data_IF_969637007237
#
_entry.id   IF_969637007237
#
_cell.length_a   1.000
_cell.length_b   1.000
_cell.length_c   1.000
_cell.angle_alpha   90.00
_cell.angle_beta   90.00
_cell.angle_gamma   90.00
#
_symmetry.space_group_name_H-M   'P 1'
#
loop_
_entity.id
_entity.type
_entity.pdbx_description
1 polymer ?
#
# COMPACT_ATOMS: atom_id res chain seq x y z
N UNK A 1 -1.60 18.56 11.78
CA UNK A 1 -0.56 17.90 13.06
C UNK A 1 -1.51 16.65 13.37
N UNK A 2 -0.55 15.58 13.45
CA UNK A 2 -1.19 14.21 13.68
C UNK A 2 -0.26 13.27 14.25
N UNK A 3 -0.81 12.43 15.13
CA UNK A 3 -0.23 11.13 15.92
C UNK A 3 -0.56 9.96 15.11
N UNK A 4 0.68 9.39 14.77
CA UNK A 4 -0.19 8.19 13.54
C UNK A 4 0.80 7.01 14.25
N UNK A 5 0.39 5.46 13.90
CA UNK A 5 1.03 4.49 14.40
C UNK A 5 2.06 3.94 13.26
N UNK A 6 2.29 3.60 13.03
CA UNK A 6 3.52 3.31 11.85
C UNK A 6 4.20 1.86 12.45
N UNK A 7 3.86 0.61 11.81
CA UNK A 7 4.68 -0.57 12.01
C UNK A 7 5.95 -0.34 11.37
N UNK A 8 6.99 -0.46 11.75
CA UNK A 8 8.48 -1.29 11.03
C UNK A 8 8.65 -2.59 11.32
N UNK A 9 8.83 -3.34 10.48
CA UNK A 9 9.08 -4.85 10.44
C UNK A 9 10.27 -5.26 10.18
N UNK A 10 10.86 -5.95 11.16
CA UNK A 10 11.92 -6.72 11.55
C UNK A 10 12.89 -6.85 10.55
N UNK A 11 12.52 -7.36 9.51
CA UNK A 11 13.31 -7.67 8.11
C UNK A 11 13.78 -6.47 7.29
N UNK A 12 12.78 -5.66 7.58
CA UNK A 12 13.23 -3.83 6.99
C UNK A 12 14.22 -3.12 7.65
N UNK A 13 13.61 -3.31 9.16
CA UNK A 13 14.69 -2.93 9.76
C UNK A 13 15.70 -3.55 10.04
N UNK A 14 16.38 -4.70 10.32
CA UNK A 14 17.50 -5.62 9.70
C UNK A 14 18.41 -5.42 8.60
N UNK A 15 17.42 -5.06 7.45
CA UNK A 15 18.30 -4.94 6.25
C UNK A 15 18.61 -4.05 6.14
N UNK A 16 17.56 -2.88 5.88
CA UNK A 16 18.21 -1.83 5.27
C UNK A 16 17.49 -0.26 6.30
N UNK A 17 17.12 -0.58 7.40
CA UNK A 17 16.45 0.32 9.09
C UNK A 17 17.78 0.96 9.17
N UNK A 18 17.99 1.68 10.20
CA UNK A 18 18.53 2.76 10.80
C UNK A 18 18.11 2.56 12.42
N UNK A 19 18.49 2.09 13.34
CA UNK A 19 17.73 2.21 14.55
C UNK A 19 17.50 3.24 15.34
N UNK A 20 16.39 4.24 15.89
CA UNK A 20 15.86 5.28 16.37
C UNK A 20 15.69 5.03 17.62
N UNK A 21 14.89 5.90 18.17
CA UNK A 21 14.96 6.48 19.79
C UNK A 21 13.29 7.19 20.14
N UNK A 22 12.99 7.16 21.52
CA UNK A 22 11.88 8.14 21.21
C UNK A 22 12.37 9.54 21.11
N UNK A 23 11.84 10.67 20.65
CA UNK A 23 12.20 12.14 20.45
C UNK A 23 13.24 11.91 19.15
N UNK A 24 13.56 11.14 18.50
CA UNK A 24 14.12 11.18 17.11
C UNK A 24 12.94 11.72 16.13
N UNK A 25 14.06 12.88 15.29
CA UNK A 25 13.19 13.35 14.01
C UNK A 25 13.76 11.81 12.84
N UNK A 26 12.81 11.08 12.16
CA UNK A 26 12.37 10.06 11.45
C UNK A 26 11.91 10.67 10.21
N UNK A 27 12.54 9.91 8.81
CA UNK A 27 12.03 10.29 7.50
C UNK A 27 11.56 8.97 6.85
N UNK A 28 10.26 8.72 6.57
CA UNK A 28 10.01 7.08 6.26
C UNK A 28 9.17 7.06 5.08
N UNK A 29 9.52 6.13 4.32
CA UNK A 29 8.24 6.18 3.05
C UNK A 29 7.52 5.01 3.85
N UNK A 30 5.97 5.62 3.51
CA UNK A 30 4.77 4.96 4.12
C UNK A 30 4.21 4.45 2.77
N UNK A 31 3.51 2.95 3.79
CA UNK A 31 2.97 2.25 2.89
C UNK A 31 1.49 2.10 3.49
N UNK A 32 0.18 2.04 3.40
CA UNK A 32 -0.94 1.72 3.42
C UNK A 32 -1.53 0.07 3.32
N UNK A 33 -1.06 -0.45 4.25
CA UNK A 33 -1.66 -1.94 4.16
C UNK A 33 -3.05 -2.14 4.69
N UNK A 34 -4.01 -1.73 3.85
CA UNK A 34 -5.48 -1.88 3.79
C UNK A 34 -5.73 -3.21 4.41
N UNK A 35 -5.34 -4.27 4.50
CA UNK A 35 -5.99 -5.13 4.99
C UNK A 35 -5.82 -5.97 6.27
N UNK A 36 -4.22 -5.34 6.45
CA UNK A 36 -3.63 -5.63 7.70
C UNK A 36 -3.24 -6.93 8.21
N UNK A 37 -2.96 -7.37 6.60
CA UNK A 37 -2.61 -9.20 6.56
C UNK A 37 -1.10 -9.05 6.86
N UNK A 38 -0.34 -8.50 6.51
CA UNK A 38 1.04 -8.35 6.84
C UNK A 38 1.77 -9.33 7.64
N UNK A 39 0.52 -9.01 9.02
CA UNK A 39 0.98 -9.88 10.06
C UNK A 39 -0.09 -10.46 10.56
N UNK A 40 -0.88 -11.19 9.56
CA UNK A 40 -1.66 -12.01 9.73
C UNK A 40 -3.48 -11.53 10.98
N UNK A 41 -3.62 -10.29 10.32
CA UNK A 41 -4.70 -9.43 10.94
C UNK A 41 -5.11 -9.54 12.18
N UNK A 42 -6.12 -8.93 12.72
CA UNK A 42 -6.13 -8.38 14.04
C UNK A 42 -5.95 -7.22 14.24
N UNK A 43 -4.96 -6.36 13.78
CA UNK A 43 -4.91 -4.57 14.14
C UNK A 43 -5.83 -3.88 14.54
N UNK A 44 -7.00 -3.99 14.32
CA UNK A 44 -7.85 -3.14 14.92
C UNK A 44 -7.92 -1.77 15.86
N UNK A 45 -6.66 -2.04 16.73
CA UNK A 45 -6.52 -1.08 17.67
C UNK A 45 -5.23 -0.01 17.31
N UNK A 46 -4.48 -0.31 16.54
CA UNK A 46 -3.45 0.04 15.74
C UNK A 46 -3.58 0.38 14.65
N UNK A 47 -4.74 0.39 13.60
CA UNK A 47 -5.29 0.66 12.45
C UNK A 47 -5.60 2.37 12.06
N UNK A 48 -4.41 3.00 10.83
CA UNK A 48 -5.02 4.07 11.29
C UNK A 48 -5.88 4.69 10.17
N UNK A 49 -6.97 5.31 10.42
CA UNK A 49 -7.47 6.07 9.57
C UNK A 49 -7.47 7.60 8.54
N UNK A 50 -7.58 7.65 7.44
CA UNK A 50 -7.52 8.27 6.82
C UNK A 50 -8.21 9.04 5.65
N UNK A 51 -8.42 10.34 6.05
CA UNK A 51 -9.27 10.80 4.38
C UNK A 51 -8.46 11.73 3.92
N UNK A 52 -8.28 11.67 2.58
CA UNK A 52 -7.46 12.86 1.69
C UNK A 52 -8.19 11.74 0.59
N UNK A 53 -7.58 13.68 -0.76
CA UNK A 53 -7.82 13.19 -1.76
C UNK A 53 -6.41 12.45 -2.21
N UNK A 54 -6.98 11.44 -3.01
CA UNK A 54 -5.75 10.55 -3.82
C UNK A 54 -4.59 11.44 -4.62
N UNK A 55 -4.33 11.11 -4.79
CA UNK A 55 -2.62 11.81 -5.63
C UNK A 55 -2.04 11.02 -6.33
N UNK A 56 -2.00 10.88 -7.81
CA UNK A 56 -0.83 10.05 -8.34
C UNK A 56 0.19 11.22 -9.19
N UNK A 57 1.36 10.90 -8.22
CA UNK A 57 2.60 10.86 -8.35
C UNK A 57 3.67 9.89 -9.33
N UNK A 58 4.61 10.50 -10.00
CA UNK A 58 5.41 9.85 -10.66
C UNK A 58 6.33 9.82 -10.15
N UNK A 59 7.27 9.11 -9.88
CA UNK A 59 8.83 8.24 -9.14
C UNK A 59 9.78 7.32 -9.91
N UNK A 60 10.37 7.93 -10.60
CA UNK A 60 11.46 6.92 -11.94
C UNK A 60 10.85 6.33 -12.90
N UNK A 61 9.39 7.06 -12.80
CA UNK A 61 8.94 6.48 -14.22
C UNK A 61 7.98 5.81 -14.34
N UNK A 62 7.47 5.11 -12.52
CA UNK A 62 6.29 4.47 -12.38
C UNK A 62 5.39 5.71 -11.45
N UNK A 63 4.13 5.27 -11.98
CA UNK A 63 3.01 6.26 -11.68
C UNK A 63 2.66 5.59 -10.29
N UNK A 64 2.97 6.01 -8.98
CA UNK A 64 2.59 5.76 -7.53
C UNK A 64 1.13 6.26 -7.22
N UNK A 65 0.46 6.18 -6.54
CA UNK A 65 -1.24 6.57 -5.82
C UNK A 65 -0.39 6.74 -4.54
N UNK A 66 -1.02 7.96 -3.97
CA UNK A 66 -0.41 8.90 -2.71
C UNK A 66 -1.48 9.06 -2.32
N UNK A 67 -1.79 9.09 -0.82
CA UNK A 67 -2.69 10.01 0.36
C UNK A 67 -1.91 11.14 1.09
N UNK A 68 -2.53 12.18 0.49
CA UNK A 68 -1.74 13.33 1.60
C UNK A 68 -3.28 13.73 2.60
N UNK A 69 -3.13 13.96 3.95
CA UNK A 69 -3.55 13.81 4.48
C UNK A 69 -3.42 15.25 5.14
N UNK A 70 -4.72 16.17 5.12
CA UNK A 70 -4.26 17.56 5.61
C UNK A 70 -3.31 17.85 6.90
N UNK A 71 -3.19 17.14 7.75
CA UNK A 71 -2.32 17.46 9.02
C UNK A 71 -0.72 16.80 8.68
N UNK A 72 -0.39 16.81 7.31
CA UNK A 72 0.97 16.40 7.21
C UNK A 72 1.59 14.81 6.77
N UNK A 73 0.80 13.70 6.93
CA UNK A 73 1.09 12.69 6.62
C UNK A 73 1.06 12.87 5.02
N UNK A 74 1.84 11.66 4.65
CA UNK A 74 2.13 11.45 2.88
C UNK A 74 2.25 9.84 3.03
N UNK A 75 1.24 9.05 2.56
CA UNK A 75 1.31 7.61 2.48
C UNK A 75 0.97 6.95 0.79
N UNK A 76 1.91 5.95 0.08
CA UNK A 76 1.27 4.97 -0.85
C UNK A 76 0.82 3.92 -0.61
N UNK A 77 0.01 3.48 -1.33
CA UNK A 77 -0.99 2.82 -1.45
C UNK A 77 -0.48 1.44 -2.17
N UNK A 78 -1.06 0.42 -1.60
CA UNK A 78 -0.70 -0.97 -2.20
C UNK A 78 -1.59 -1.32 -3.54
N UNK A 79 -1.65 -0.98 -4.80
CA UNK A 79 -1.92 -1.26 -5.95
C UNK A 79 -3.50 -0.57 -6.25
N UNK A 80 -4.58 -0.40 -7.17
CA UNK A 80 -5.80 0.30 -7.58
C UNK A 80 -6.59 -0.86 -6.90
N UNK A 81 -7.57 -0.16 -6.44
CA UNK A 81 -8.65 -0.93 -6.48
C UNK A 81 -9.80 -1.59 -7.48
N UNK A 82 -9.09 -1.11 -8.63
CA UNK A 82 -9.95 -1.05 -10.15
C UNK A 82 -9.16 -2.36 -10.69
N UNK A 83 -8.54 -2.67 -10.04
CA UNK A 83 -7.38 -4.34 -10.69
C UNK A 83 -7.85 -5.18 -10.78
N UNK A 84 -8.62 -5.21 -9.12
CA UNK A 84 -9.45 -6.60 -9.18
C UNK A 84 -10.74 -6.58 -9.86
N UNK A 85 -11.74 -5.68 -10.78
CA UNK A 85 -12.43 -5.48 -11.13
C UNK A 85 -12.92 -6.53 -13.04
N UNK A 86 -11.41 -7.50 -13.02
CA UNK A 86 -11.46 -8.17 -14.15
C UNK A 86 -11.15 -9.80 -14.42
N UNK A 87 -11.57 -10.14 -13.46
CA UNK A 87 -11.69 -11.37 -13.19
C UNK A 87 -12.98 -12.41 -12.98
N UNK A 88 -13.93 -12.06 -13.69
CA UNK A 88 -15.03 -12.78 -13.60
C UNK A 88 -15.67 -13.38 -15.03
N UNK A 89 -15.17 -14.25 -15.52
CA UNK A 89 -14.77 -14.62 -16.45
C UNK A 89 -14.53 -16.05 -17.33
N UNK A 90 -15.11 -17.06 -16.40
CA UNK A 90 -15.14 -18.32 -16.60
C UNK A 90 -16.31 -18.78 -17.68
N UNK A 91 -15.30 -19.33 -18.60
CA UNK A 91 -16.61 -19.38 -20.20
C UNK A 91 -15.26 -20.59 -21.44
N UNK A 92 -15.27 -21.68 -20.42
CA UNK A 92 -14.97 -22.79 -21.33
C UNK A 92 -15.67 -22.58 -22.74
N UNK A 93 -14.57 -22.56 -24.01
CA UNK A 93 -15.49 -23.11 -25.34
C UNK A 93 -14.29 -23.31 -26.22
N UNK A 94 -14.46 -25.01 -26.79
CA UNK A 94 -13.34 -25.28 -27.56
C UNK A 94 -13.66 -25.21 -28.95
N UNK A 95 -13.52 -25.14 -30.16
CA UNK A 95 -14.12 -25.45 -31.53
C UNK A 95 -13.08 -24.73 -32.72
N UNK A 96 -12.34 -25.60 -33.02
CA UNK A 96 -12.41 -25.59 -35.13
C UNK A 96 -12.04 -24.47 -35.28
N UNK A 97 -11.19 -24.58 -36.08
CA UNK A 97 -10.49 -24.57 -37.67
C UNK A 97 -11.47 -23.95 -38.06
N UNK A 98 -10.79 -22.58 -38.85
CA UNK A 98 -11.24 -22.45 -40.76
C UNK A 98 -10.05 -21.20 -41.58
N UNK A 99 -9.79 -22.11 -42.74
CA UNK A 99 -9.11 -20.95 -43.33
C UNK A 99 -9.88 -20.23 -44.21
N UNK A 100 -9.13 -19.23 -44.75
CA UNK A 100 -9.37 -18.24 -46.13
C UNK A 100 -8.27 -16.92 -45.96
N UNK A 101 -8.07 -17.13 -47.21
CA UNK A 101 -7.50 -16.90 -48.21
C UNK A 101 -8.37 -15.74 -48.74
N UNK A 102 -7.53 -14.63 -48.90
CA UNK A 102 -7.56 -13.43 -50.00
C UNK A 102 -8.54 -13.19 -50.60
N UNK A 103 -8.91 -11.93 -50.51
CA UNK A 103 -8.92 -10.97 -51.95
C UNK A 103 -8.99 -9.60 -51.32
N UNK A 104 -8.37 -9.19 -53.15
CA UNK A 104 -8.54 -7.77 -53.05
C UNK A 104 -10.17 -7.27 -53.77
N UNK A 105 -10.33 -5.72 -52.90
CA UNK A 105 -11.13 -5.05 -53.65
C UNK A 105 -11.52 -3.51 -53.58
N UNK A 106 -11.03 -3.08 -54.56
CA UNK A 106 -10.80 -1.21 -54.43
C UNK A 106 -12.03 -1.15 -54.85
N UNK A 107 -12.54 -0.06 -53.90
CA UNK A 107 -13.69 1.18 -53.90
C UNK A 107 -13.32 2.33 -53.78
N UNK A 108 -13.71 3.09 -54.68
CA UNK A 108 -13.66 4.99 -54.99
C UNK A 108 -14.80 5.32 -54.52
N UNK A 109 -15.30 5.97 -53.53
CA UNK A 109 -16.33 6.82 -53.56
C UNK A 109 -15.96 8.07 -52.23
N UNK A 110 -16.35 9.26 -52.79
CA UNK A 110 -16.52 10.49 -52.31
C UNK A 110 -17.60 10.98 -51.26
N UNK A 111 -17.61 11.60 -49.89
CA UNK A 111 -18.11 13.19 -49.87
C UNK A 111 -18.60 12.92 -48.70
N UNK A 112 -18.46 13.20 -47.60
CA UNK A 112 -19.09 14.59 -46.89
C UNK A 112 -20.41 14.34 -45.95
N UNK A 113 -20.44 14.63 -44.51
CA UNK A 113 -21.00 15.16 -43.71
C UNK A 113 -20.66 15.13 -42.41
N UNK A 114 -19.76 15.78 -41.19
CA UNK A 114 -20.77 16.55 -40.46
C UNK A 114 -21.26 14.99 -39.28
N UNK A 115 -20.79 15.24 -38.30
CA UNK A 115 -20.12 15.76 -37.18
C UNK A 115 -21.04 16.34 -35.80
N UNK A 116 -21.82 15.41 -35.07
CA UNK A 116 -21.75 15.58 -33.67
C UNK A 116 -21.78 14.37 -32.47
N UNK A 117 -20.30 14.78 -31.93
CA UNK A 117 -20.59 14.14 -30.91
C UNK A 117 -20.94 12.54 -30.40
N UNK A 118 -19.51 11.61 -30.18
CA UNK A 118 -19.72 10.64 -29.37
C UNK A 118 -19.73 11.28 -27.92
N UNK A 119 -20.55 11.24 -27.48
CA UNK A 119 -21.14 10.83 -25.50
C UNK A 119 -20.04 9.61 -25.80
N UNK A 120 -18.47 10.16 -25.64
CA UNK A 120 -17.59 8.78 -24.34
C UNK A 120 -18.25 9.72 -23.05
N UNK A 121 -18.45 8.68 -22.54
CA UNK A 121 -18.57 8.71 -21.06
C UNK A 121 -17.57 8.63 -20.51
N UNK A 122 -17.26 9.78 -19.94
CA UNK A 122 -16.29 10.89 -19.25
C UNK A 122 -16.27 10.07 -17.93
N UNK A 123 -16.39 8.30 -17.54
CA UNK A 123 -15.63 7.78 -16.31
C UNK A 123 -14.37 8.34 -16.10
N UNK A 124 -13.62 9.99 -16.62
CA UNK A 124 -12.98 10.17 -15.54
C UNK A 124 -13.07 10.21 -14.21
N UNK A 125 -12.19 9.72 -12.95
CA UNK A 125 -12.01 10.28 -11.71
C UNK A 125 -12.52 11.93 -11.34
N UNK A 126 -13.64 12.54 -11.48
CA UNK A 126 -13.41 13.91 -10.86
C UNK A 126 -12.84 14.31 -10.10
N UNK A 127 -12.49 15.68 -10.02
CA UNK A 127 -11.47 16.46 -9.25
C UNK A 127 -11.83 16.11 -8.17
N UNK A 128 -10.75 16.06 -6.98
CA UNK A 128 -11.00 16.05 -5.40
C UNK A 128 -11.98 15.59 -4.88
N UNK A 129 -12.42 14.23 -4.80
CA UNK A 129 -13.17 13.68 -4.11
C UNK A 129 -12.17 13.17 -2.91
N UNK A 130 -12.50 13.32 -2.03
CA UNK A 130 -11.93 12.76 -0.91
C UNK A 130 -12.32 10.97 -0.40
N UNK A 131 -11.24 10.64 0.13
CA UNK A 131 -11.36 8.76 0.33
C UNK A 131 -10.90 8.82 1.76
N UNK A 132 -12.09 8.07 2.45
CA UNK A 132 -11.51 7.86 3.68
C UNK A 132 -11.37 6.21 3.30
N UNK A 133 -9.95 5.52 4.05
CA UNK A 133 -9.30 4.46 3.95
C UNK A 133 -9.06 4.38 5.38
N UNK A 134 -8.38 2.95 5.83
CA UNK A 134 -8.26 2.33 7.02
C UNK A 134 -7.31 1.01 6.56
N UNK A 135 -6.22 1.28 7.64
CA UNK A 135 -4.92 0.57 7.53
C UNK A 135 -3.80 0.34 8.32
N UNK A 136 -3.45 -0.55 8.10
CA UNK A 136 -1.50 -0.64 8.64
C UNK A 136 -0.87 0.77 8.41
N UNK A 137 -0.14 1.29 8.98
CA UNK A 137 0.98 2.11 8.34
C UNK A 137 1.91 1.53 8.34
N UNK A 138 2.72 0.83 7.44
CA UNK A 138 3.84 0.41 7.03
C UNK A 138 5.07 1.16 6.32
N UNK A 139 6.74 0.97 7.08
CA UNK A 139 7.95 0.93 6.59
C UNK A 139 8.03 0.19 5.36
N UNK A 140 8.30 0.94 4.22
CA UNK A 140 8.86 0.03 2.78
C UNK A 140 10.08 0.50 2.47
N UNK A 141 11.22 0.09 2.52
CA UNK A 141 12.31 0.45 2.23
C UNK A 141 12.63 -0.76 1.00
N UNK A 142 11.88 -1.62 0.69
CA UNK A 142 12.32 -2.42 -0.17
C UNK A 142 11.36 -1.90 -1.92
N UNK A 143 11.75 -1.98 -2.65
CA UNK A 143 11.11 -1.94 -4.16
C UNK A 143 11.15 -0.48 -4.69
N UNK A 144 10.44 0.64 -4.98
CA UNK A 144 10.31 2.00 -5.55
C UNK A 144 10.58 2.71 -4.67
N UNK A 145 10.79 3.69 -5.09
CA UNK A 145 10.66 5.19 -4.38
C UNK A 145 9.85 5.23 -4.64
N UNK A 146 9.15 5.32 -3.09
CA UNK A 146 7.67 6.04 -2.30
C UNK A 146 7.90 7.33 -1.78
N UNK A 147 7.31 8.22 -1.54
CA UNK A 147 6.89 9.44 -0.75
C UNK A 147 7.44 9.04 0.47
N UNK A 148 7.98 10.02 0.98
CA UNK A 148 8.49 9.98 2.58
C UNK A 148 7.85 10.71 3.56
N UNK A 149 7.20 10.42 4.84
CA UNK A 149 6.98 11.30 5.67
C UNK A 149 7.97 11.52 6.83
N UNK A 150 8.23 12.53 7.54
CA UNK A 150 9.12 13.32 8.38
C UNK A 150 8.35 13.61 9.48
N UNK A 151 8.47 12.99 10.76
CA UNK A 151 7.97 13.04 12.12
C UNK A 151 8.95 12.85 13.24
N UNK A 152 8.68 13.03 14.24
CA UNK A 152 9.26 12.63 15.70
C UNK A 152 8.55 11.67 16.98
N UNK A 153 9.14 10.65 16.84
CA UNK A 153 8.91 9.68 17.65
C UNK A 153 8.84 9.71 19.01
N UNK A 154 7.29 9.61 19.44
CA UNK A 154 6.77 10.00 20.37
C UNK A 154 6.58 8.11 21.66
N UNK A 155 6.70 7.47 20.63
CA UNK A 155 6.23 5.77 21.45
C UNK A 155 6.84 5.06 20.47
N UNK A 156 7.78 4.28 21.14
CA UNK A 156 7.91 2.75 20.80
C UNK A 156 7.55 1.34 21.59
N UNK A 157 7.17 0.34 20.96
CA UNK A 157 6.71 -0.03 21.19
C UNK A 157 7.45 -2.04 19.98
N UNK A 158 8.18 -3.11 20.89
CA UNK A 158 8.48 -4.18 20.08
C UNK A 158 7.01 -5.32 20.25
N UNK A 159 6.71 -5.37 18.95
CA UNK A 159 5.75 -6.18 18.68
C UNK A 159 6.40 -7.64 18.52
N UNK A 160 5.93 -8.30 19.75
CA UNK A 160 5.99 -10.17 19.85
C UNK A 160 4.66 -11.00 18.87
N UNK A 161 5.32 -12.09 18.11
CA UNK A 161 4.02 -12.43 17.51
C UNK A 161 4.40 -13.91 17.74
N UNK A 162 3.71 -14.93 17.72
CA UNK A 162 4.23 -16.50 18.02
C UNK A 162 3.79 -16.72 16.57
N UNK A 163 4.66 -17.49 16.10
CA UNK A 163 4.46 -18.04 14.72
C UNK A 163 4.24 -19.91 15.31
N UNK A 164 3.17 -20.50 13.99
CA UNK A 164 3.03 -21.63 14.12
C UNK A 164 3.46 -22.35 12.94
N UNK A 165 3.46 -23.85 12.68
CA UNK A 165 4.15 -24.38 11.45
C UNK A 165 2.70 -25.07 10.59
N UNK A 166 2.64 -24.38 9.08
CA UNK A 166 1.43 -24.51 8.95
C UNK A 166 1.29 -25.72 8.25
N UNK A 167 2.16 -26.72 8.46
CA UNK A 167 2.02 -28.52 8.63
C UNK A 167 2.85 -28.95 9.57
N UNK A 168 2.72 -30.30 9.87
CA UNK A 168 4.01 -30.33 11.03
C UNK A 168 5.72 -31.09 10.10
N UNK A 169 6.46 -30.21 10.69
CA UNK A 169 7.72 -30.43 9.54
C UNK A 169 7.92 -29.16 8.67
N UNK A 170 6.88 -28.61 8.73
CA UNK A 170 6.65 -27.42 7.51
C UNK A 170 7.86 -25.79 7.89
N UNK A 171 9.08 -25.55 7.12
CA UNK A 171 9.63 -24.32 6.94
C UNK A 171 8.55 -23.43 7.11
N UNK A 172 7.55 -23.31 6.54
CA UNK A 172 6.40 -22.16 6.32
C UNK A 172 5.78 -22.38 7.51
N UNK A 173 5.73 -20.66 8.25
CA UNK A 173 5.19 -20.31 9.72
C UNK A 173 4.24 -19.60 9.40
N UNK A 174 2.89 -19.74 9.82
CA UNK A 174 1.98 -18.81 10.01
C UNK A 174 2.15 -17.81 11.55
N UNK A 175 1.43 -16.49 11.09
CA UNK A 175 0.94 -15.90 12.51
C UNK A 175 0.09 -16.41 13.28
N UNK A 176 0.24 -16.89 14.95
CA UNK A 176 -1.01 -17.21 15.58
C UNK A 176 -1.77 -15.99 16.06
N UNK A 177 -3.07 -16.20 15.54
CA UNK A 177 -3.78 -15.29 15.80
C UNK A 177 -4.21 -14.72 16.76
N UNK A 178 -3.98 -13.57 17.34
CA UNK A 178 -3.82 -12.97 18.82
C UNK A 178 -3.23 -13.10 19.69
N UNK A 179 -1.72 -14.10 19.62
CA UNK A 179 -0.91 -13.65 20.51
C UNK A 179 0.17 -13.05 20.51
N UNK A 180 -0.11 -11.63 19.26
CA UNK A 180 0.63 -10.70 19.74
C UNK A 180 0.63 -9.75 21.50
N UNK A 181 1.83 -9.21 21.60
CA UNK A 181 2.02 -8.55 22.81
C UNK A 181 3.04 -7.46 22.39
N UNK A 182 2.62 -6.21 23.21
CA UNK A 182 3.64 -4.99 23.00
C UNK A 182 4.72 -5.24 24.12
N UNK A 183 5.68 -4.56 24.07
CA UNK A 183 6.38 -4.30 24.96
C UNK A 183 7.24 -2.89 24.68
N UNK A 184 7.21 -2.13 25.75
CA UNK A 184 7.23 -0.79 25.70
C UNK A 184 8.85 -0.36 25.74
N UNK A 185 9.76 0.00 24.58
CA UNK A 185 11.10 0.34 24.99
C UNK A 185 11.40 1.97 23.99
N UNK A 186 12.56 2.30 24.66
CA UNK A 186 13.06 3.83 24.81
C UNK A 186 13.84 3.94 23.50
N UNK A 187 13.87 2.79 22.56
CA UNK A 187 14.87 2.70 21.40
C UNK A 187 14.79 1.35 20.93
N UNK A 188 14.43 1.81 19.33
CA UNK A 188 14.28 -0.02 18.19
C UNK A 188 15.75 -0.30 18.48
N UNK A 189 15.57 -1.83 18.46
CA UNK A 189 16.80 -2.59 18.25
C UNK A 189 16.83 -2.66 16.76
N UNK A 190 18.67 -2.68 16.14
CA UNK A 190 18.58 -2.80 14.83
C UNK A 190 18.44 -4.61 14.15
N UNK A 191 18.67 -5.23 15.40
CA UNK A 191 18.68 -7.02 14.75
C UNK A 191 17.53 -8.05 16.39
N UNK A 192 16.44 -8.46 15.85
CA UNK A 192 15.53 -8.93 15.88
C UNK A 192 15.53 -10.11 16.54
N UNK A 193 15.38 -10.89 17.30
CA UNK A 193 15.73 -12.06 17.93
C UNK A 193 14.23 -13.07 17.48
N UNK A 194 14.30 -14.53 17.99
CA UNK A 194 13.31 -14.83 17.70
C UNK A 194 11.83 -14.20 18.31
N UNK A 195 10.86 -14.66 17.78
CA UNK A 195 9.09 -14.24 18.20
C UNK A 195 8.99 -12.68 18.35
N UNK A 196 9.96 -11.82 17.93
CA UNK A 196 9.59 -10.09 17.64
C UNK A 196 9.72 -10.38 15.59
N UNK A 197 8.20 -9.58 16.00
CA UNK A 197 8.05 -9.19 14.42
C UNK A 197 8.52 -7.78 13.77
N UNK A 198 9.22 -6.83 14.56
CA UNK A 198 9.37 -5.58 14.45
C UNK A 198 9.13 -4.71 15.62
N UNK A 199 9.05 -3.36 15.11
CA UNK A 199 8.20 -2.13 16.02
C UNK A 199 6.96 -1.45 15.91
N UNK A 200 6.38 -1.54 16.58
CA UNK A 200 5.37 -0.44 16.46
C UNK A 200 5.55 1.06 16.92
N UNK A 201 5.80 2.02 16.62
CA UNK A 201 5.96 3.41 16.67
C UNK A 201 4.83 4.29 16.50
N UNK A 202 4.58 5.47 17.86
CA UNK A 202 3.72 6.20 17.45
C UNK A 202 4.50 7.74 16.93
N UNK A 203 4.13 8.15 15.89
CA UNK A 203 4.55 9.26 14.80
C UNK A 203 4.23 10.47 15.00
N UNK A 204 5.16 11.43 15.72
CA UNK A 204 3.87 12.85 15.61
C UNK A 204 4.28 13.58 14.08
N UNK A 205 3.36 13.56 13.36
CA UNK A 205 3.75 14.47 12.25
C UNK A 205 4.00 15.85 11.94
N UNK A 206 3.83 16.87 12.06
CA UNK A 206 4.13 18.24 11.89
C UNK A 206 2.98 18.80 10.64
N UNK A 207 1.63 19.45 11.03
CA UNK A 207 1.13 20.41 9.81
C UNK A 207 2.28 20.80 8.50
N UNK A 208 1.82 20.73 8.05
CA UNK A 208 2.23 21.72 6.12
C UNK A 208 2.57 22.74 6.96
N UNK A 209 3.94 22.96 6.57
CA UNK A 209 4.46 24.33 6.91
C UNK A 209 3.81 24.93 5.94
N UNK A 210 3.16 26.37 5.88
CA UNK A 210 2.55 26.97 5.66
C UNK A 210 3.68 28.52 4.87
#
# INVERSE_FOLDING_TARGET
MGLWRVFYADWEMECCGTPFSVGDEVTWPLLLDEGGETLGGGWSGALSAITATPEYVRVDGAEIRVLRADDGLVVALHSDPDDHAADTGTGTDGGRSRSRSRSRGRGRGTRTGTGTGSGGDGSGPGPGRRVARSGLLTVERHGARWPETTGTVRTIHLVHQDFAETAPGSRTREPVPASRSLEAVDRSPRWFGEGRAGVLAELYVPGPRT
#
